data_IF_316267242117
#
_entry.id   IF_316267242117
#
_cell.length_a   1.000
_cell.length_b   1.000
_cell.length_c   1.000
_cell.angle_alpha   90.00
_cell.angle_beta   90.00
_cell.angle_gamma   90.00
#
_symmetry.space_group_name_H-M   'P 1'
#
loop_
_entity.id
_entity.type
_entity.pdbx_description
1 polymer ?
#
# COMPACT_ATOMS: atom_id res chain seq x y z
N UNK A 1 -0.67 -11.46 -21.71
CA UNK A 1 -1.65 -10.49 -20.51
C UNK A 1 -1.79 -11.78 -19.20
N UNK A 2 -1.33 -11.87 -17.96
CA UNK A 2 -1.11 -12.18 -16.97
C UNK A 2 -3.18 -12.39 -16.53
N UNK A 3 -3.18 -13.85 -15.71
CA UNK A 3 -4.45 -14.23 -14.94
C UNK A 3 -4.11 -14.09 -13.66
N UNK A 4 -3.76 -12.39 -13.31
CA UNK A 4 -4.01 -12.42 -12.22
C UNK A 4 -4.91 -11.98 -11.16
N UNK A 5 -5.64 -12.57 -10.23
CA UNK A 5 -6.63 -12.16 -9.09
C UNK A 5 -6.40 -10.84 -8.48
N UNK A 6 -5.23 -10.75 -7.87
CA UNK A 6 -4.73 -9.52 -8.04
C UNK A 6 -4.05 -8.45 -8.59
N UNK A 7 -4.19 -7.19 -8.66
CA UNK A 7 -3.46 -6.44 -9.68
C UNK A 7 -2.15 -5.90 -8.91
N UNK A 8 -1.38 -6.04 -9.72
CA UNK A 8 0.29 -5.33 -9.47
C UNK A 8 -0.17 -4.28 -10.78
N UNK A 9 0.71 -3.37 -10.15
CA UNK A 9 0.88 -1.78 -10.34
C UNK A 9 2.48 -1.56 -10.12
N UNK A 10 2.88 -0.90 -11.11
CA UNK A 10 4.63 -0.48 -11.11
C UNK A 10 4.64 1.09 -10.74
N UNK A 11 4.98 1.41 -9.63
CA UNK A 11 4.96 2.55 -9.51
C UNK A 11 6.35 3.39 -10.36
N UNK A 12 6.02 4.53 -11.11
CA UNK A 12 7.12 5.24 -11.99
C UNK A 12 8.26 5.86 -11.07
N UNK A 13 7.63 6.34 -9.78
CA UNK A 13 8.51 6.27 -8.60
C UNK A 13 8.75 5.75 -7.27
N UNK A 14 8.53 6.20 -6.42
CA UNK A 14 7.95 5.70 -5.39
C UNK A 14 6.43 5.37 -5.13
N UNK A 15 6.58 4.09 -4.72
CA UNK A 15 5.25 2.98 -4.30
C UNK A 15 4.24 4.09 -3.15
N UNK A 16 4.81 4.92 -2.47
CA UNK A 16 4.01 5.40 -1.46
C UNK A 16 3.53 6.96 -2.25
N UNK A 17 4.40 7.74 -3.18
CA UNK A 17 3.79 8.45 -3.67
C UNK A 17 3.00 8.19 -4.93
N UNK A 18 2.92 7.14 -5.65
CA UNK A 18 1.90 6.57 -6.07
C UNK A 18 0.16 6.07 -5.64
N UNK A 19 0.50 5.27 -4.72
CA UNK A 19 -0.79 5.02 -3.69
C UNK A 19 -0.91 6.51 -2.73
N UNK A 20 -0.57 7.05 -2.47
CA UNK A 20 -1.07 8.63 -2.32
C UNK A 20 -1.93 9.75 -3.20
N UNK A 21 -1.19 9.37 -4.43
CA UNK A 21 -1.69 9.87 -5.55
C UNK A 21 -3.32 9.42 -5.87
N UNK A 22 -2.87 7.74 -5.81
CA UNK A 22 -4.35 6.63 -6.40
C UNK A 22 -5.62 7.29 -5.08
N UNK A 23 -4.73 6.97 -3.66
CA UNK A 23 -5.84 7.84 -2.98
C UNK A 23 -6.48 9.33 -2.92
N UNK A 24 -5.84 10.07 -3.33
CA UNK A 24 -6.75 11.06 -3.85
C UNK A 24 -7.14 11.13 -5.15
N UNK A 25 -7.07 10.52 -6.04
CA UNK A 25 -8.04 10.28 -6.99
C UNK A 25 -9.16 9.60 -6.98
N UNK A 26 -9.80 9.04 -5.80
CA UNK A 26 -10.46 7.61 -5.17
C UNK A 26 -10.70 6.55 -5.65
N UNK A 27 -9.23 6.23 -6.48
CA UNK A 27 -9.01 5.03 -6.74
C UNK A 27 -8.87 3.76 -5.71
N UNK A 28 -8.71 4.43 -4.51
CA UNK A 28 -7.81 3.22 -3.40
C UNK A 28 -9.09 4.15 -2.23
N UNK A 29 -9.69 3.33 -1.18
CA UNK A 29 -10.37 3.65 0.05
C UNK A 29 -9.18 3.91 1.12
N UNK A 30 -7.78 2.64 1.16
CA UNK A 30 -7.12 3.09 2.06
C UNK A 30 -5.79 2.22 1.64
N UNK A 31 -4.69 3.13 2.52
CA UNK A 31 -3.52 2.27 1.77
C UNK A 31 -3.00 1.47 2.97
N UNK A 32 -2.59 0.21 3.10
CA UNK A 32 -2.08 -0.63 3.90
C UNK A 32 -0.60 -0.57 3.73
N UNK A 33 0.19 0.42 4.33
CA UNK A 33 1.67 0.83 4.49
C UNK A 33 2.49 0.41 5.66
N UNK A 34 3.60 0.00 6.15
CA UNK A 34 4.69 0.07 7.28
C UNK A 34 5.48 1.93 7.38
N UNK A 35 5.87 2.31 6.11
CA UNK A 35 6.19 3.43 5.96
C UNK A 35 5.20 4.78 6.06
N UNK A 36 5.60 5.54 6.77
CA UNK A 36 4.77 7.23 7.27
C UNK A 36 4.35 8.01 5.67
N UNK A 37 4.90 8.13 5.06
CA UNK A 37 5.40 9.01 3.74
C UNK A 37 4.72 9.22 3.00
N UNK A 38 3.57 8.23 2.65
CA UNK A 38 2.04 8.40 2.17
C UNK A 38 1.31 9.25 2.70
N UNK A 39 1.65 9.63 4.08
CA UNK A 39 0.91 10.47 4.81
C UNK A 39 1.52 11.84 4.37
N UNK A 40 2.69 12.21 4.13
CA UNK A 40 3.53 13.60 3.23
C UNK A 40 3.19 13.54 2.14
N UNK A 41 2.81 12.77 1.39
CA UNK A 41 2.18 12.63 -0.32
C UNK A 41 1.00 12.96 -0.08
N UNK A 42 0.47 12.96 0.86
CA UNK A 42 -1.01 13.32 1.27
C UNK A 42 -1.98 12.47 0.75
N UNK A 43 -2.06 10.80 1.63
CA UNK A 43 -2.81 9.91 1.40
C UNK A 43 -4.18 10.20 2.37
N UNK A 44 -5.27 9.72 1.91
CA UNK A 44 -6.59 10.42 2.48
C UNK A 44 -6.29 8.99 3.82
N UNK A 45 -6.37 8.30 3.80
CA UNK A 45 -6.44 7.00 4.56
C UNK A 45 -5.30 5.94 4.59
N UNK A 46 -4.84 5.87 5.90
CA UNK A 46 -3.54 4.87 6.02
C UNK A 46 -3.40 3.80 7.09
N UNK A 47 -3.14 3.19 7.10
CA UNK A 47 -3.68 1.15 8.12
C UNK A 47 -1.97 0.90 8.25
N UNK A 48 -2.09 0.84 9.35
CA UNK A 48 -0.77 0.20 10.01
C UNK A 48 -1.09 -0.60 11.13
N UNK A 49 0.00 -2.13 10.39
CA UNK A 49 -0.13 -3.23 11.41
C UNK A 49 0.35 -3.28 12.44
N UNK A 50 0.08 -3.39 13.60
CA UNK A 50 1.02 -3.11 14.67
C UNK A 50 0.61 -4.31 15.89
N UNK A 51 1.92 -4.63 16.05
CA UNK A 51 2.08 -5.76 17.30
C UNK A 51 1.77 -5.55 18.82
N UNK A 52 0.67 -5.36 19.60
CA UNK A 52 0.75 -4.95 21.01
C UNK A 52 0.47 -5.67 21.90
N UNK A 53 1.75 -6.25 22.47
CA UNK A 53 1.31 -7.28 23.73
C UNK A 53 2.26 -9.12 22.98
N UNK A 54 2.20 -8.75 21.96
CA UNK A 54 2.97 -10.45 21.23
C UNK A 54 1.94 -11.14 20.96
N UNK A 55 0.47 -11.16 20.73
CA UNK A 55 -0.23 -12.15 19.97
C UNK A 55 -1.63 -11.77 19.43
N UNK A 56 -1.82 -10.46 19.31
CA UNK A 56 -2.77 -9.66 18.39
C UNK A 56 -2.42 -8.76 17.70
N UNK A 57 -2.40 -8.88 16.07
CA UNK A 57 -2.04 -7.93 15.02
C UNK A 57 -2.94 -7.38 14.96
N UNK A 58 -2.79 -5.70 15.54
CA UNK A 58 -3.65 -4.90 15.39
C UNK A 58 -4.09 -3.57 14.29
N UNK A 59 -4.56 -3.18 13.28
CA UNK A 59 -4.86 -1.99 12.81
C UNK A 59 -4.98 -1.06 13.20
N UNK A 60 -4.06 -0.49 13.43
CA UNK A 60 -4.34 1.10 13.31
C UNK A 60 -4.38 2.05 12.11
N UNK A 61 -5.86 2.83 12.19
CA UNK A 61 -5.89 3.83 11.33
C UNK A 61 -5.26 5.36 11.54
N UNK A 62 -5.08 5.89 10.23
CA UNK A 62 -5.04 6.88 10.48
C UNK A 62 -5.32 7.97 9.20
N UNK A 63 -6.28 8.65 9.13
CA UNK A 63 -7.25 9.84 8.61
C UNK A 63 -6.49 11.30 8.24
N UNK A 64 -5.98 11.78 7.01
CA UNK A 64 -5.80 13.24 7.25
C UNK A 64 -6.62 14.07 7.68
N UNK A 65 -8.19 13.73 7.66
CA UNK A 65 -9.10 14.61 8.20
C UNK A 65 -8.91 14.55 9.72
N UNK A 66 -8.40 13.51 10.38
CA UNK A 66 -8.61 13.16 11.33
C UNK A 66 -7.22 14.02 12.07
N UNK A 67 -6.12 14.05 11.49
CA UNK A 67 -4.65 14.78 11.68
C UNK A 67 -4.99 16.27 11.59
N UNK A 68 -5.87 16.85 10.53
CA UNK A 68 -6.29 18.32 10.29
C UNK A 68 -7.24 19.04 11.35
N UNK A 69 -7.98 17.99 12.00
CA UNK A 69 -9.06 18.56 12.88
C UNK A 69 -8.27 18.36 14.25
N UNK A 70 -7.15 17.71 14.88
CA UNK A 70 -6.58 16.77 15.87
C UNK A 70 -6.23 18.66 16.65
N UNK A 71 -6.74 18.48 17.83
CA UNK A 71 -6.38 19.84 18.39
C UNK A 71 -4.81 20.18 18.34
N UNK A 72 -4.30 19.05 18.73
CA UNK A 72 -3.11 19.41 18.90
C UNK A 72 -2.19 19.09 18.12
N UNK A 73 -2.34 18.68 16.50
CA UNK A 73 -1.35 18.45 15.40
C UNK A 73 -2.28 19.83 14.43
N UNK A 74 -3.41 19.90 13.59
CA UNK A 74 -3.77 20.53 12.67
C UNK A 74 -2.85 21.16 11.75
N UNK A 75 -2.48 19.59 10.81
CA UNK A 75 -1.52 19.80 10.08
C UNK A 75 -1.72 19.40 8.74
N UNK A 76 -2.00 19.88 7.74
CA UNK A 76 -2.08 19.82 6.40
C UNK A 76 -0.66 19.24 5.35
N UNK A 77 -1.08 18.72 4.18
CA UNK A 77 0.09 18.43 3.45
C UNK A 77 1.74 19.05 3.67
N UNK A 78 0.99 20.93 3.39
CA UNK A 78 2.22 21.58 3.92
C UNK A 78 3.00 21.83 4.69
N UNK A 79 2.36 21.60 6.12
CA UNK A 79 2.87 21.54 7.06
C UNK A 79 3.68 20.42 7.62
N UNK A 80 3.17 19.30 7.16
CA UNK A 80 3.98 17.90 6.69
C UNK A 80 5.55 17.87 6.21
N UNK A 81 5.39 18.62 4.97
CA UNK A 81 6.83 18.76 4.17
C UNK A 81 7.62 19.15 4.88
N UNK A 82 7.20 20.78 5.53
CA UNK A 82 7.86 21.31 6.20
C UNK A 82 8.55 20.64 7.72
N UNK A 83 7.77 19.71 8.16
CA UNK A 83 8.59 19.37 9.11
C UNK A 83 9.60 17.85 8.77
N UNK A 84 9.15 17.18 7.93
CA UNK A 84 10.17 16.77 6.63
C UNK A 84 11.88 17.22 6.36
N UNK A 85 11.43 18.54 5.79
CA UNK A 85 12.53 19.16 5.35
C UNK A 85 13.46 19.87 6.31
N UNK A 86 12.94 20.36 7.86
CA UNK A 86 13.27 20.50 8.92
C UNK A 86 13.94 19.43 9.91
N UNK A 87 12.99 18.48 9.94
CA UNK A 87 13.54 17.36 11.50
C UNK A 87 14.72 16.54 10.49
N UNK A 88 14.25 16.13 8.79
CA UNK A 88 15.41 15.21 7.99
C UNK A 88 14.25 14.06 7.76
N UNK A 89 14.33 13.92 6.66
CA UNK A 89 13.67 12.88 5.90
C UNK A 89 14.23 11.84 4.75
N UNK A 90 13.89 10.97 4.04
CA UNK A 90 14.26 10.38 3.14
C UNK A 90 14.94 10.96 1.96
N UNK A 91 14.72 12.46 1.79
CA UNK A 91 15.38 13.28 0.69
C UNK A 91 16.30 14.04 1.17
N UNK A 92 16.55 14.30 2.58
CA UNK A 92 17.46 15.31 3.40
C UNK A 92 17.97 15.35 4.52
N UNK A 93 19.27 15.43 5.05
CA UNK A 93 19.38 15.03 6.73
C UNK A 93 18.16 16.41 7.81
N UNK A 94 17.91 17.46 6.65
CA UNK A 94 17.42 18.59 7.53
C UNK A 94 18.22 19.61 7.72
N UNK A 95 17.64 20.50 8.75
CA UNK A 95 18.61 21.80 9.12
C UNK A 95 19.12 20.91 11.27
N UNK A 96 20.53 21.26 10.84
CA UNK A 96 21.58 20.88 11.88
C UNK A 96 20.42 21.08 13.50
N UNK A 97 20.34 20.53 14.37
CA UNK A 97 19.88 20.50 15.72
C UNK A 97 18.22 21.28 15.50
N UNK A 98 17.71 21.12 14.75
CA UNK A 98 16.12 21.32 13.80
C UNK A 98 15.54 19.99 14.23
N UNK A 99 15.23 19.13 15.65
CA UNK A 99 14.36 18.14 15.95
C UNK A 99 12.84 18.13 15.66
N UNK A 100 12.32 17.37 15.47
CA UNK A 100 10.76 16.96 15.30
C UNK A 100 10.00 17.81 16.29
N UNK A 101 9.87 18.27 17.44
CA UNK A 101 9.69 19.80 18.04
C UNK A 101 9.78 20.96 18.19
N UNK A 102 10.78 20.91 17.03
CA UNK A 102 11.25 22.16 17.14
C UNK A 102 10.22 22.72 15.01
N UNK A 103 10.32 21.45 14.23
CA UNK A 103 9.99 21.45 13.09
C UNK A 103 8.46 21.62 13.09
N UNK A 104 7.91 21.16 14.00
CA UNK A 104 6.43 21.21 14.84
C UNK A 104 5.38 22.65 14.97
N UNK A 105 6.98 22.98 15.45
CA UNK A 105 6.24 25.15 16.48
C UNK A 105 6.81 25.32 15.00
N UNK A 106 7.65 25.16 14.31
CA UNK A 106 7.45 26.42 12.89
C UNK A 106 6.52 26.02 12.05
N UNK A 107 5.74 24.48 11.66
CA UNK A 107 4.67 24.31 11.10
C UNK A 107 3.33 25.14 11.81
N UNK A 108 3.37 24.87 13.22
CA UNK A 108 1.95 25.99 13.84
C UNK A 108 2.45 27.06 13.52
N UNK A 109 3.60 27.78 13.18
CA UNK A 109 4.23 29.37 13.02
C UNK A 109 3.32 29.42 11.56
N UNK A 110 2.79 28.82 10.77
CA UNK A 110 2.43 28.80 9.50
C UNK A 110 3.29 28.62 8.57
N UNK A 111 4.45 28.01 8.79
CA UNK A 111 5.81 28.41 7.62
C UNK A 111 5.49 27.41 6.67
N UNK A 112 4.21 26.38 6.57
CA UNK A 112 4.95 25.22 5.87
C UNK A 112 3.67 25.91 5.17
N UNK A 113 2.77 25.79 5.54
CA UNK A 113 1.97 26.54 4.51
C UNK A 113 2.64 27.74 3.66
N UNK A 114 2.91 29.09 4.56
CA UNK A 114 3.36 30.24 3.59
C UNK A 114 4.36 29.40 2.13
N UNK A 115 5.74 28.41 2.74
CA UNK A 115 6.14 28.30 1.42
C UNK A 115 5.91 27.43 0.28
N UNK A 116 4.36 26.63 0.70
CA UNK A 116 4.13 25.72 -0.48
C UNK A 116 3.39 26.72 -1.41
N UNK A 117 2.28 27.96 -0.68
CA UNK A 117 1.66 28.81 -0.99
C UNK A 117 2.23 29.96 -1.85
N UNK A 118 3.48 30.59 -1.45
CA UNK A 118 4.34 31.10 -2.10
C UNK A 118 5.15 30.51 -3.40
N UNK A 119 5.26 29.32 -3.34
CA UNK A 119 6.13 28.04 -4.33
C UNK A 119 4.97 28.08 -5.22
N UNK A 120 3.73 27.80 -5.04
CA UNK A 120 2.61 27.98 -6.34
C UNK A 120 2.23 29.00 -6.80
N UNK A 121 2.12 30.02 -6.20
CA UNK A 121 2.20 31.48 -6.87
C UNK A 121 3.66 32.44 -7.32
N UNK A 122 4.55 31.80 -6.77
CA UNK A 122 5.70 32.20 -7.59
C UNK A 122 5.81 31.87 -8.96
N UNK A 123 6.13 32.31 -9.70
CA UNK A 123 6.65 32.41 -11.27
C UNK A 123 8.17 31.90 -10.95
N UNK A 124 8.81 30.82 -11.89
CA UNK A 124 9.93 30.09 -11.82
C UNK A 124 11.23 31.05 -11.73
N UNK A 125 10.83 32.46 -12.59
CA UNK A 125 11.84 33.54 -12.15
C UNK A 125 12.39 34.16 -10.63
N UNK A 126 10.61 33.78 -9.93
CA UNK A 126 10.55 34.33 -8.66
C UNK A 126 10.84 33.53 -7.74
N UNK A 127 10.58 32.31 -7.70
CA UNK A 127 11.01 31.04 -7.00
C UNK A 127 12.22 31.67 -6.08
N UNK A 128 13.62 31.26 -6.79
CA UNK A 128 14.68 31.46 -5.84
C UNK A 128 14.99 32.98 -4.94
N UNK A 129 14.37 34.16 -5.09
CA UNK A 129 14.09 35.05 -4.15
C UNK A 129 12.93 35.03 -2.88
N UNK A 130 12.08 34.17 -3.62
CA UNK A 130 10.86 33.99 -3.14
C UNK A 130 11.23 33.03 -1.29
N UNK A 131 12.21 32.01 -2.26
CA UNK A 131 12.87 31.41 -1.15
C UNK A 131 13.85 31.81 0.32
N UNK A 132 14.66 32.58 -0.71
CA UNK A 132 15.66 33.47 0.00
C UNK A 132 14.77 34.36 1.29
N UNK A 133 13.81 35.13 1.16
CA UNK A 133 12.86 35.54 1.86
C UNK A 133 12.24 34.47 3.14
N UNK A 134 11.56 33.65 2.87
CA UNK A 134 11.20 33.05 3.41
C UNK A 134 12.34 31.97 3.93
N UNK A 135 13.52 31.73 4.05
CA UNK A 135 14.51 31.45 5.17
C UNK A 135 14.71 32.14 5.82
N UNK A 136 14.76 33.90 5.35
CA UNK A 136 14.41 35.11 6.76
C UNK A 136 13.90 34.83 7.44
N UNK A 137 12.43 34.21 7.01
CA UNK A 137 11.20 34.33 7.99
C UNK A 137 11.08 32.83 9.17
N UNK A 138 12.20 32.04 8.66
CA UNK A 138 12.83 30.72 9.54
C UNK A 138 13.54 31.26 10.68
N UNK A 139 14.49 31.66 10.14
CA UNK A 139 15.53 32.40 10.88
C UNK A 139 15.27 33.37 11.87
N UNK A 140 14.16 34.27 11.49
CA UNK A 140 13.89 35.53 12.35
C UNK A 140 13.29 34.62 13.54
N UNK A 141 11.98 33.51 13.28
CA UNK A 141 10.86 32.96 14.06
C UNK A 141 12.24 31.99 15.22
N UNK A 142 13.02 31.39 14.87
CA UNK A 142 13.72 30.88 15.30
C UNK A 142 14.77 31.69 16.23
N UNK A 143 15.14 33.00 16.20
CA UNK A 143 15.77 33.75 17.09
C UNK A 143 14.57 34.97 18.04
N UNK A 144 13.48 34.85 17.58
CA UNK A 144 13.13 36.14 18.05
C UNK A 144 11.53 35.08 19.20
N UNK A 145 11.14 33.98 17.92
CA UNK A 145 9.96 33.12 18.72
C UNK A 145 8.15 34.24 18.59
N UNK A 146 8.25 35.06 17.45
CA UNK A 146 7.75 35.84 17.72
C UNK A 146 5.97 35.01 17.68
N UNK A 147 6.15 34.25 17.19
CA UNK A 147 4.62 33.10 16.97
C UNK A 147 4.08 33.10 18.14
N UNK A 148 5.71 32.26 19.52
CA UNK A 148 5.03 31.96 20.59
C UNK A 148 4.82 30.21 20.67
N UNK A 149 5.38 29.67 19.53
CA UNK A 149 5.17 28.19 19.02
C UNK A 149 6.37 27.46 19.39
N UNK A 150 7.77 28.10 19.53
CA UNK A 150 8.55 27.73 20.09
C UNK A 150 8.45 27.50 22.01
N UNK A 151 9.80 26.45 22.30
CA UNK A 151 9.79 26.21 23.83
C UNK A 151 10.62 27.67 24.12
N UNK A 152 11.58 27.71 23.74
CA UNK A 152 12.15 29.16 23.51
C UNK A 152 12.64 29.03 22.33
N UNK A 153 13.14 30.79 22.91
CA UNK A 153 14.42 31.15 21.32
C UNK A 153 15.34 30.06 20.97
N UNK A 154 15.69 29.88 19.47
CA UNK A 154 17.20 29.15 19.63
C UNK A 154 18.03 29.71 18.26
N UNK A 155 18.75 30.22 18.41
CA UNK A 155 19.52 30.94 17.76
C UNK A 155 20.70 30.53 17.36
N UNK A 156 20.83 29.55 17.71
CA UNK A 156 22.20 28.17 17.71
C UNK A 156 21.59 27.50 16.40
N UNK A 157 20.33 27.34 16.21
CA UNK A 157 20.20 26.75 15.13
C UNK A 157 19.77 27.31 14.19
N UNK A 158 19.14 28.51 14.79
CA UNK A 158 18.72 29.64 13.33
C UNK A 158 20.23 30.39 12.67
N UNK A 159 21.75 29.69 12.82
CA UNK A 159 22.82 29.71 12.79
C UNK A 159 23.16 28.80 11.93
N UNK A 160 22.75 27.54 12.05
CA UNK A 160 22.78 25.92 11.22
C UNK A 160 21.85 26.17 10.25
N UNK A 161 21.00 27.52 9.94
CA UNK A 161 19.97 26.76 8.47
C UNK A 161 21.51 27.75 7.52
N UNK A 162 21.09 26.59 6.63
CA UNK A 162 22.72 26.77 5.50
C UNK A 162 21.15 27.78 4.74
N UNK A 163 22.51 28.37 3.74
CA UNK A 163 22.28 29.22 2.75
C UNK A 163 21.32 28.97 2.14
N UNK A 164 21.60 27.75 1.05
CA UNK A 164 20.72 26.95 0.31
C UNK A 164 19.43 26.67 0.25
N UNK A 165 19.15 26.58 2.27
CA UNK A 165 17.69 25.94 2.42
C UNK A 165 16.87 26.86 2.28
N UNK A 166 15.79 26.55 1.83
CA UNK A 166 15.26 25.45 1.34
C UNK A 166 15.57 24.83 -0.21
N UNK A 167 15.68 23.54 -0.43
CA UNK A 167 16.01 23.12 -1.37
C UNK A 167 14.74 22.82 -2.19
N UNK A 168 14.69 23.59 -3.86
CA UNK A 168 13.58 23.53 -4.61
C UNK A 168 14.07 22.31 -5.19
N UNK A 169 14.51 21.51 -5.69
CA UNK A 169 14.66 20.19 -5.95
C UNK A 169 13.95 19.12 -4.99
N UNK A 170 14.28 19.44 -3.20
CA UNK A 170 13.60 18.29 -2.65
C UNK A 170 12.44 18.38 -2.58
N UNK A 171 12.00 20.03 -2.14
CA UNK A 171 10.70 20.05 -2.01
C UNK A 171 9.86 19.59 -2.98
N UNK A 172 10.15 19.83 -4.90
CA UNK A 172 9.31 18.83 -5.74
C UNK A 172 8.99 17.67 -5.72
N UNK A 173 10.41 16.75 -4.97
CA UNK A 173 10.25 15.12 -4.14
C UNK A 173 8.74 14.80 -3.44
N UNK A 174 8.49 16.13 -3.06
CA UNK A 174 7.29 15.77 -1.83
C UNK A 174 6.03 16.32 -2.63
N UNK A 175 6.33 17.62 -3.33
CA UNK A 175 5.09 18.33 -3.64
C UNK A 175 4.47 17.99 -5.15
N UNK A 176 5.46 17.61 -5.48
CA UNK A 176 5.37 17.14 -7.35
C UNK A 176 5.63 15.16 -7.91
N UNK A 177 6.07 14.62 -6.86
CA UNK A 177 6.18 13.03 -7.05
C UNK A 177 6.02 12.78 -8.02
N UNK A 178 7.17 12.10 -8.63
CA UNK A 178 6.80 11.05 -10.05
C UNK A 178 5.66 9.99 -9.72
N UNK A 179 4.48 10.23 -10.49
CA UNK A 179 3.21 9.31 -10.26
C UNK A 179 3.24 8.86 -11.47
N UNK A 180 1.74 7.88 -11.64
CA UNK A 180 1.56 8.04 -13.15
C UNK A 180 0.32 9.13 -13.46
N UNK A 181 0.07 9.75 -12.78
CA UNK A 181 -0.66 11.06 -13.04
C UNK A 181 -0.19 11.50 -14.25
N UNK A 182 1.21 11.67 -14.47
CA UNK A 182 1.78 12.01 -15.80
C UNK A 182 1.91 11.35 -16.47
N UNK A 183 1.23 10.00 -16.45
CA UNK A 183 1.13 8.34 -17.58
C UNK A 183 -0.89 8.70 -18.06
N UNK A 184 -0.43 8.07 -19.53
CA UNK A 184 -1.60 7.79 -20.05
C UNK A 184 -2.56 6.71 -19.03
N UNK A 185 -3.43 7.31 -18.56
CA UNK A 185 -4.45 6.97 -17.73
C UNK A 185 -5.45 5.85 -18.13
N UNK A 186 -5.29 5.97 -19.81
CA UNK A 186 -5.93 4.74 -20.36
C UNK A 186 -5.34 3.35 -19.93
N UNK A 187 -4.21 2.86 -19.80
CA UNK A 187 -3.57 1.79 -19.33
C UNK A 187 -3.61 1.74 -17.65
N UNK A 188 -4.36 2.69 -16.34
CA UNK A 188 -5.10 1.82 -15.55
C UNK A 188 -5.86 0.69 -15.51
N UNK A 189 -5.54 -0.50 -15.32
CA UNK A 189 -6.04 -1.40 -15.23
C UNK A 189 -7.44 -1.25 -14.47
N UNK A 190 -8.87 -1.85 -15.28
CA UNK A 190 -10.19 -1.74 -14.55
C UNK A 190 -9.56 -2.45 -12.51
N UNK A 191 -9.34 -1.59 -11.92
CA UNK A 191 -8.97 -1.61 -10.68
C UNK A 191 -9.67 -3.20 -9.93
N UNK A 192 -10.42 -3.23 -10.14
CA UNK A 192 -11.88 -4.24 -10.05
C UNK A 192 -11.96 -5.31 -10.98
N UNK A 193 -10.86 -6.21 -11.01
CA UNK A 193 -11.21 -7.50 -11.70
C UNK A 193 -11.78 -8.49 -10.78
N UNK A 194 -13.35 -8.47 -11.34
CA UNK A 194 -13.68 -10.04 -10.88
C UNK A 194 -13.20 -11.49 -11.16
N UNK A 195 -12.10 -11.68 -11.43
CA UNK A 195 -11.51 -12.68 -11.70
C UNK A 195 -10.77 -13.63 -10.79
N UNK A 196 -11.53 -15.51 -10.17
CA UNK A 196 -11.13 -16.05 -9.60
C UNK A 196 -9.41 -16.50 -9.61
N UNK A 197 -9.14 -16.52 -8.30
CA UNK A 197 -7.40 -17.45 -9.28
C UNK A 197 -7.82 -18.15 -9.76
N UNK A 198 -6.36 -18.52 -10.49
CA UNK A 198 -6.23 -19.68 -11.34
C UNK A 198 -5.64 -20.95 -10.45
N UNK A 199 -6.66 -21.86 -10.36
CA UNK A 199 -6.61 -23.33 -9.24
C UNK A 199 -5.37 -23.98 -9.96
N UNK A 200 -5.34 -24.02 -11.23
CA UNK A 200 -4.44 -25.18 -11.72
C UNK A 200 -3.26 -24.39 -11.80
N UNK A 201 -3.22 -23.27 -11.79
CA UNK A 201 -1.85 -22.32 -11.96
C UNK A 201 -1.17 -22.69 -10.68
N UNK A 202 -2.10 -21.92 -9.23
CA UNK A 202 -2.13 -22.37 -7.47
C UNK A 202 -1.45 -23.71 -7.51
N UNK A 203 -2.01 -24.66 -8.02
CA UNK A 203 -1.96 -25.94 -7.78
C UNK A 203 -0.24 -25.90 -8.12
N UNK A 204 -0.23 -26.22 -9.59
CA UNK A 204 1.24 -26.42 -9.59
C UNK A 204 2.54 -25.46 -8.96
N UNK A 205 2.02 -24.32 -8.56
CA UNK A 205 2.81 -23.44 -7.96
C UNK A 205 3.00 -24.24 -6.43
N UNK A 206 2.13 -24.46 -5.47
CA UNK A 206 2.17 -25.27 -4.57
C UNK A 206 2.98 -26.44 -4.30
N UNK A 207 3.11 -27.04 -5.66
CA UNK A 207 3.57 -28.77 -5.65
C UNK A 207 4.77 -28.30 -5.57
N UNK A 208 5.47 -26.78 -6.38
CA UNK A 208 6.99 -26.53 -6.72
C UNK A 208 7.53 -25.71 -5.75
N UNK A 209 6.68 -25.30 -5.24
CA UNK A 209 7.03 -24.26 -3.87
C UNK A 209 7.10 -24.47 -2.55
N UNK A 210 5.58 -25.26 -2.09
CA UNK A 210 5.22 -25.33 -0.68
C UNK A 210 5.74 -27.31 -0.04
N UNK A 211 6.09 -27.65 -1.56
CA UNK A 211 6.21 -29.28 -0.49
C UNK A 211 4.81 -29.65 -0.19
N UNK A 212 3.46 -29.12 -0.43
CA UNK A 212 2.32 -29.84 0.24
C UNK A 212 2.25 -31.09 -0.40
N UNK A 213 3.39 -31.66 -1.15
CA UNK A 213 3.33 -33.34 -1.05
C UNK A 213 2.23 -33.92 -2.21
N UNK A 214 1.63 -35.07 -1.63
CA UNK A 214 0.52 -35.99 -2.50
C UNK A 214 -0.38 -35.15 -2.64
N UNK A 215 -1.27 -35.43 -3.29
CA UNK A 215 -2.26 -35.16 -3.91
C UNK A 215 -3.48 -34.73 -2.83
N UNK A 216 -3.46 -35.68 -1.74
CA UNK A 216 -4.28 -35.43 -0.35
C UNK A 216 -3.97 -34.55 0.88
N UNK A 217 -2.68 -34.00 0.19
CA UNK A 217 -1.98 -32.94 1.24
C UNK A 217 -2.25 -31.98 0.72
N UNK A 218 -1.87 -31.62 -1.12
CA UNK A 218 -2.54 -30.75 -1.78
C UNK A 218 -4.01 -30.19 -1.39
N UNK A 219 -4.99 -31.14 -1.31
CA UNK A 219 -6.57 -30.91 -1.09
C UNK A 219 -6.43 -30.81 0.13
N UNK A 220 -5.88 -31.37 1.17
CA UNK A 220 -6.17 -30.64 2.61
C UNK A 220 -5.84 -29.17 2.27
N UNK A 221 -4.81 -28.68 2.09
CA UNK A 221 -4.32 -27.35 2.03
C UNK A 221 -5.24 -26.88 1.52
N UNK A 222 -5.37 -27.27 0.39
CA UNK A 222 -6.42 -25.93 -0.46
C UNK A 222 -7.81 -26.13 0.33
N UNK A 223 -8.69 -27.33 1.17
CA UNK A 223 -9.98 -27.22 1.58
C UNK A 223 -9.80 -26.00 3.20
N UNK A 224 -8.52 -26.42 3.47
CA UNK A 224 -8.02 -25.36 5.18
C UNK A 224 -7.64 -23.73 4.31
N UNK A 225 -7.04 -23.63 3.33
CA UNK A 225 -6.72 -22.43 3.24
C UNK A 225 -7.14 -21.53 1.99
N UNK A 226 -7.60 -22.38 1.08
CA UNK A 226 -7.78 -21.73 -0.36
C UNK A 226 -9.93 -21.52 -0.47
N UNK A 227 -10.39 -22.67 -0.33
CA UNK A 227 -11.37 -23.24 -0.64
C UNK A 227 -12.27 -22.19 0.54
N UNK A 228 -12.35 -21.32 1.76
CA UNK A 228 -13.05 -20.56 2.78
C UNK A 228 -12.68 -19.24 1.74
N UNK A 229 -11.54 -19.19 1.35
CA UNK A 229 -11.01 -17.57 0.58
C UNK A 229 -12.39 -17.59 -0.50
N UNK A 230 -12.32 -18.88 -1.52
CA UNK A 230 -13.37 -19.09 -3.06
C UNK A 230 -14.54 -18.45 -2.19
N UNK A 231 -14.73 -19.20 -1.73
CA UNK A 231 -16.69 -19.43 -1.21
C UNK A 231 -17.10 -17.74 -0.53
N UNK A 232 -16.26 -16.95 0.23
CA UNK A 232 -15.97 -15.70 0.58
C UNK A 232 -15.93 -14.22 -0.56
N UNK A 233 -15.63 -15.16 -1.48
CA UNK A 233 -15.52 -14.26 -2.57
C UNK A 233 -16.33 -14.24 -3.67
N UNK A 234 -17.13 -15.31 -3.69
CA UNK A 234 -18.83 -15.36 -4.03
C UNK A 234 -19.58 -14.63 -3.56
N UNK A 235 -19.36 -14.82 -2.12
CA UNK A 235 -20.11 -13.70 -0.91
C UNK A 235 -19.74 -12.71 -1.67
N UNK A 236 -18.92 -11.98 -1.82
CA UNK A 236 -18.68 -10.53 -1.87
C UNK A 236 -19.10 -10.40 -3.23
N UNK A 237 -18.73 -11.12 -4.46
CA UNK A 237 -19.73 -10.65 -5.68
C UNK A 237 -20.67 -10.91 -5.79
N UNK A 238 -21.48 -11.76 -5.20
CA UNK A 238 -23.37 -11.38 -4.85
C UNK A 238 -23.48 -10.39 -4.44
N UNK A 239 -23.32 -10.01 -2.89
CA UNK A 239 -23.12 -8.82 -2.19
C UNK A 239 -23.74 -7.48 -3.40
N UNK A 240 -22.04 -7.63 -3.95
CA UNK A 240 -21.72 -6.54 -5.07
C UNK A 240 -22.79 -6.21 -5.69
N UNK A 241 -23.16 -7.41 -6.31
CA UNK A 241 -24.12 -7.28 -7.86
C UNK A 241 -25.27 -7.35 -7.39
N UNK A 242 -25.89 -7.28 -5.63
CA UNK A 242 -27.09 -6.92 -5.11
C UNK A 242 -27.21 -5.50 -4.76
N UNK A 243 -26.20 -4.93 -4.20
CA UNK A 243 -25.82 -3.36 -4.28
C UNK A 243 -25.99 -2.51 -5.11
N UNK A 244 -25.26 -2.90 -6.43
CA UNK A 244 -25.31 -1.95 -7.33
C UNK A 244 -26.86 -2.74 -8.07
N UNK A 245 -27.80 -3.30 -7.46
CA UNK A 245 -29.26 -3.99 -8.48
C UNK A 245 -28.68 -4.80 -10.12
N UNK A 246 -27.82 -5.72 -9.91
CA UNK A 246 -27.55 -6.08 -10.69
C UNK A 246 -27.97 -7.53 -10.57
N UNK A 247 -28.14 -8.75 -11.86
CA UNK A 247 -28.54 -9.88 -11.74
C UNK A 247 -28.15 -11.04 -10.65
N UNK A 248 -28.80 -11.32 -9.32
CA UNK A 248 -28.16 -12.11 -8.32
C UNK A 248 -26.85 -13.21 -9.15
N UNK A 249 -26.11 -13.21 -8.17
CA UNK A 249 -24.71 -14.20 -8.42
C UNK A 249 -24.87 -15.64 -7.55
N UNK A 250 -24.74 -16.92 -8.05
CA UNK A 250 -25.17 -17.68 -7.10
C UNK A 250 -23.76 -18.03 -6.57
N UNK A 251 -23.51 -18.66 -5.54
CA UNK A 251 -22.60 -19.12 -4.46
C UNK A 251 -22.76 -20.61 -4.41
N UNK A 252 -22.54 -21.50 -5.09
CA UNK A 252 -22.42 -23.06 -5.32
C UNK A 252 -21.10 -23.18 -4.10
N UNK A 253 -20.55 -22.49 -3.87
CA UNK A 253 -19.45 -23.20 -2.72
C UNK A 253 -20.25 -23.06 -1.37
N UNK A 254 -21.31 -22.36 -1.33
CA UNK A 254 -21.92 -21.81 -0.07
C UNK A 254 -23.04 -23.44 0.42
N UNK A 255 -22.76 -23.73 1.12
CA UNK A 255 -23.86 -25.32 1.61
C UNK A 255 -24.99 -24.46 3.00
N UNK A 256 -24.97 -25.80 3.56
CA UNK A 256 -26.05 -25.50 4.58
C UNK A 256 -25.36 -24.48 5.48
N UNK A 257 -26.28 -23.66 5.66
CA UNK A 257 -26.19 -23.03 7.48
C UNK A 257 -25.55 -23.94 8.72
N UNK A 258 -24.68 -23.92 9.06
CA UNK A 258 -24.79 -24.69 10.75
C UNK A 258 -24.92 -23.64 11.80
N UNK A 259 -24.61 -23.11 11.86
CA UNK A 259 -25.15 -22.12 13.32
C UNK A 259 -24.74 -20.27 12.92
N UNK A 260 -25.55 -19.46 13.81
CA UNK A 260 -25.30 -18.52 13.85
C UNK A 260 -25.09 -18.14 15.17
N UNK A 261 -23.80 -17.01 15.31
CA UNK A 261 -23.47 -16.58 16.17
C UNK A 261 -23.57 -15.20 16.64
N UNK A 262 -24.81 -14.74 17.30
CA UNK A 262 -24.88 -13.47 17.72
C UNK A 262 -24.60 -12.75 18.85
N UNK A 263 -24.42 -11.34 18.87
CA UNK A 263 -23.49 -10.25 19.77
C UNK A 263 -23.27 -11.10 21.26
N UNK A 264 -21.80 -11.19 21.51
CA UNK A 264 -21.50 -11.64 22.67
C UNK A 264 -21.28 -10.13 23.53
N UNK A 265 -21.83 -10.15 24.80
CA UNK A 265 -21.71 -9.09 26.07
C UNK A 265 -20.11 -8.57 26.13
N UNK A 266 -19.39 -8.82 25.17
CA UNK A 266 -17.99 -7.79 24.97
C UNK A 266 -18.09 -6.43 24.94
N UNK A 267 -17.25 -5.76 25.17
CA UNK A 267 -16.69 -4.59 24.95
C UNK A 267 -16.16 -4.16 23.13
N UNK A 268 -16.06 -5.67 22.96
CA UNK A 268 -15.36 -4.86 21.16
C UNK A 268 -16.53 -5.19 20.32
N UNK A 269 -15.82 -4.35 19.50
CA UNK A 269 -16.73 -4.29 17.74
C UNK A 269 -17.13 -5.69 17.72
N UNK A 270 -18.12 -6.17 17.73
CA UNK A 270 -18.71 -7.62 17.36
C UNK A 270 -18.92 -7.59 16.05
N UNK A 271 -18.35 -8.19 14.94
CA UNK A 271 -19.37 -8.47 13.88
C UNK A 271 -20.06 -9.93 13.67
N UNK A 272 -20.96 -9.98 13.23
CA UNK A 272 -22.04 -10.79 12.96
C UNK A 272 -21.50 -12.03 13.00
N UNK A 273 -21.54 -13.46 13.21
CA UNK A 273 -20.63 -14.56 12.53
C UNK A 273 -21.60 -15.74 11.93
N UNK A 274 -21.37 -16.32 10.64
CA UNK A 274 -22.36 -17.25 10.16
C UNK A 274 -21.36 -18.46 10.01
N UNK A 275 -21.46 -19.68 10.72
CA UNK A 275 -20.93 -21.00 10.20
C UNK A 275 -21.59 -21.53 9.25
N UNK A 276 -20.92 -21.93 7.85
CA UNK A 276 -21.50 -22.48 6.61
C UNK A 276 -20.99 -23.98 6.38
N UNK A 277 -21.40 -24.97 5.54
CA UNK A 277 -20.71 -25.93 5.01
C UNK A 277 -20.51 -25.97 3.82
N UNK A 278 -19.13 -25.82 3.58
CA UNK A 278 -18.77 -25.35 2.11
C UNK A 278 -18.89 -26.90 1.28
N UNK A 279 -19.27 -26.87 -0.15
CA UNK A 279 -20.15 -27.84 -1.06
C UNK A 279 -19.33 -27.51 -1.73
N UNK A 280 -17.83 -28.01 -2.17
CA UNK A 280 -16.94 -28.73 -3.47
C UNK A 280 -17.15 -29.46 -4.34
N UNK A 281 -17.30 -28.66 -5.58
CA UNK A 281 -17.65 -29.36 -6.80
C UNK A 281 -17.01 -30.30 -7.45
N UNK A 282 -17.24 -31.52 -7.86
CA UNK A 282 -15.96 -32.94 -8.55
C UNK A 282 -15.41 -32.08 -9.37
N UNK A 283 -16.29 -30.90 -9.95
CA UNK A 283 -14.95 -30.51 -11.19
C UNK A 283 -14.03 -29.65 -10.37
N UNK A 284 -14.21 -29.14 -9.34
CA UNK A 284 -13.20 -28.26 -9.07
C UNK A 284 -11.79 -29.31 -8.17
N UNK A 285 -12.43 -30.41 -7.93
CA UNK A 285 -12.08 -31.29 -7.18
C UNK A 285 -10.80 -31.99 -8.50
N UNK A 286 -11.44 -32.11 -9.58
CA UNK A 286 -11.02 -32.94 -10.53
C UNK A 286 -9.96 -31.93 -11.40
N UNK A 287 -9.88 -30.44 -11.08
CA UNK A 287 -8.94 -29.45 -12.13
C UNK A 287 -7.97 -29.18 -11.10
N UNK A 288 -7.51 -30.03 -9.69
CA UNK A 288 -6.58 -29.63 -9.18
C UNK A 288 -6.01 -30.95 -8.91
N UNK A 289 -6.49 -32.30 -9.62
CA UNK A 289 -5.86 -33.77 -9.55
C UNK A 289 -5.43 -33.82 -11.08
N UNK A 290 -5.97 -33.64 -12.31
CA UNK A 290 -5.70 -32.88 -13.77
C UNK A 290 -4.18 -33.10 -14.32
N UNK A 291 -4.07 -31.83 -12.72
CA UNK A 291 -2.48 -31.18 -13.09
C UNK A 291 -1.43 -31.93 -13.10
N UNK A 292 -1.58 -33.40 -12.50
CA UNK A 292 -0.49 -34.17 -12.47
C UNK A 292 -0.71 -35.10 -13.74
N UNK A 293 -1.42 -35.27 -14.35
CA UNK A 293 -1.54 -36.00 -15.54
C UNK A 293 -0.71 -35.30 -16.56
N UNK A 294 -0.86 -33.75 -17.19
CA UNK A 294 -0.36 -33.09 -17.61
C UNK A 294 1.24 -32.94 -17.51
N UNK A 295 1.68 -33.07 -16.28
CA UNK A 295 2.86 -32.61 -15.53
C UNK A 295 3.93 -34.45 -16.22
N UNK A 296 3.05 -34.89 -15.70
CA UNK A 296 3.84 -36.24 -15.63
C UNK A 296 4.19 -36.86 -17.11
N UNK A 297 3.33 -36.06 -18.15
CA UNK A 297 2.94 -36.53 -19.84
C UNK A 297 4.32 -35.34 -20.25
N UNK A 298 4.17 -34.22 -19.62
CA UNK A 298 5.57 -33.24 -20.07
C UNK A 298 7.24 -33.26 -19.29
N UNK A 299 6.88 -34.30 -18.23
CA UNK A 299 8.15 -35.31 -17.87
C UNK A 299 9.02 -36.07 -18.58
N UNK A 300 8.13 -37.02 -19.27
CA UNK A 300 7.86 -37.99 -20.17
C UNK A 300 8.86 -37.39 -21.10
N UNK A 301 8.35 -36.74 -21.76
CA UNK A 301 8.68 -35.97 -22.89
C UNK A 301 9.71 -35.60 -22.80
N UNK A 302 10.73 -34.31 -21.86
CA UNK A 302 11.80 -34.33 -21.95
C UNK A 302 12.58 -35.34 -20.84
N UNK A 303 12.33 -37.04 -21.25
CA UNK A 303 13.44 -37.72 -20.59
C UNK A 303 13.48 -38.51 -21.72
N UNK A 304 12.67 -38.38 -22.97
CA UNK A 304 12.72 -39.25 -24.19
C UNK A 304 14.03 -38.48 -25.09
N UNK A 305 14.18 -37.04 -24.95
CA UNK A 305 14.87 -36.14 -25.76
C UNK A 305 16.05 -36.33 -24.76
N UNK A 306 16.57 -37.38 -24.26
CA UNK A 306 17.94 -37.07 -23.51
C UNK A 306 18.47 -38.49 -24.09
N UNK A 307 17.54 -39.33 -24.25
CA UNK A 307 17.81 -41.00 -24.72
C UNK A 307 18.33 -41.18 -26.27
N UNK A 308 17.80 -39.81 -26.81
CA UNK A 308 18.60 -39.85 -28.60
C UNK A 308 19.71 -39.32 -28.62
N UNK A 309 20.04 -38.62 -28.01
CA UNK A 309 21.00 -37.80 -27.73
C UNK A 309 22.93 -38.39 -27.57
N UNK A 310 22.41 -39.35 -26.92
CA UNK A 310 24.15 -39.87 -26.63
C UNK A 310 24.50 -41.26 -27.35
N UNK A 311 23.90 -41.29 -28.70
CA UNK A 311 24.39 -42.11 -29.40
C UNK A 311 25.40 -41.81 -30.57
N UNK A 312 26.47 -40.61 -30.85
CA UNK A 312 26.79 -40.43 -31.95
C UNK A 312 28.18 -39.60 -31.55
N UNK A 313 29.73 -39.95 -31.25
CA UNK A 313 30.66 -39.87 -31.28
C UNK A 313 31.81 -40.63 -30.89
N UNK A 314 31.49 -41.84 -31.22
CA UNK A 314 32.95 -42.68 -31.24
C UNK A 314 33.66 -42.86 -32.55
N UNK A 315 34.00 -42.55 -33.56
CA UNK A 315 34.70 -43.41 -34.77
C UNK A 315 35.64 -42.29 -34.93
N UNK A 316 36.84 -43.15 -35.71
CA UNK A 316 37.90 -42.38 -36.07
C UNK A 316 39.02 -41.76 -35.80
N UNK A 317 40.30 -42.58 -35.09
CA UNK A 317 41.51 -42.27 -35.06
C UNK A 317 41.13 -42.45 -37.21
#
# INVERSE_FOLDING_TARGET
MFGQSLMQVQAPGEAEAELAWMSKMNLLDAILTEDSDAVIFGASTILRVTSEGGSQEMIRMYRAVDIANHPALRFNTADLVLIALLAGGDYGAGVQGCGIKTAVALAHAGLGRQLVAGIQEAEHAATAPFLAGWRLAVVDELRTNASGHLKHRLPHVAEAVPLDFPNIAIINLYLHPRTSEHADLTELPSLVREQGPDLVRLTRFAETHFLWGDPEGIYRAFATKIFPGLAMRQLISAALCADLGLAPRACPMIGTMVSLRRESQSSEPHVPEVRVNLSISNQIINTIFDVRRAGAALDRDSLLDVEHGCQSQLSSM
#
